data_IF_083973472678
#
_entry.id   IF_083973472678
#
_cell.length_a   1.000
_cell.length_b   1.000
_cell.length_c   1.000
_cell.angle_alpha   90.00
_cell.angle_beta   90.00
_cell.angle_gamma   90.00
#
_symmetry.space_group_name_H-M   'P 1'
#
loop_
_entity.id
_entity.type
_entity.pdbx_description
1 polymer ?
#
# COMPACT_ATOMS: atom_id res chain seq x y z
N UNK A 1 69.66 44.59 53.76
CA UNK A 1 69.34 45.95 54.61
C UNK A 1 68.62 46.19 53.09
N UNK A 2 67.22 47.01 53.55
CA UNK A 2 65.82 47.88 53.27
C UNK A 2 65.79 47.98 51.37
N UNK A 3 64.52 47.18 51.32
CA UNK A 3 63.18 47.78 51.16
C UNK A 3 63.14 49.14 49.81
N UNK A 4 62.45 49.14 48.97
CA UNK A 4 61.07 49.46 49.55
C UNK A 4 60.44 49.52 48.01
N UNK A 5 59.31 48.96 47.79
CA UNK A 5 58.21 49.91 47.82
C UNK A 5 57.98 51.13 47.31
N UNK A 6 56.73 51.49 46.10
CA UNK A 6 55.45 51.05 45.92
C UNK A 6 54.99 52.12 44.92
N UNK A 7 54.61 51.90 43.79
CA UNK A 7 52.80 53.07 43.13
C UNK A 7 53.03 54.23 42.79
N UNK A 8 52.15 54.46 41.33
CA UNK A 8 50.82 54.26 40.95
C UNK A 8 50.75 54.54 39.78
N UNK A 9 49.84 54.15 38.94
CA UNK A 9 48.80 54.80 38.14
C UNK A 9 49.25 55.50 36.94
N UNK A 10 48.59 55.21 35.70
CA UNK A 10 47.71 56.19 35.22
C UNK A 10 48.30 56.52 33.62
N UNK A 11 48.03 55.86 32.45
CA UNK A 11 47.22 56.48 31.31
C UNK A 11 47.01 55.14 29.94
N UNK A 12 45.58 55.57 29.73
CA UNK A 12 44.60 54.67 28.91
C UNK A 12 45.75 54.84 27.48
N UNK A 13 45.67 53.71 26.99
CA UNK A 13 45.73 53.37 25.37
C UNK A 13 44.38 52.85 25.27
N UNK A 14 43.80 53.36 23.88
CA UNK A 14 42.17 52.32 23.79
C UNK A 14 42.89 51.12 22.46
N UNK A 15 42.97 49.62 22.99
CA UNK A 15 43.47 49.24 22.39
C UNK A 15 41.95 48.01 21.62
N UNK A 16 42.01 48.34 20.08
CA UNK A 16 40.79 48.21 19.36
C UNK A 16 40.82 46.60 19.52
N UNK A 17 39.93 46.15 19.90
CA UNK A 17 39.28 44.35 19.73
C UNK A 17 38.89 44.46 19.01
N UNK A 18 39.56 43.70 17.69
CA UNK A 18 39.04 42.89 16.58
C UNK A 18 38.03 41.62 16.97
N UNK A 19 36.81 41.70 17.36
CA UNK A 19 36.02 40.62 17.71
C UNK A 19 35.75 40.08 15.94
N UNK A 20 36.75 39.09 15.60
CA UNK A 20 36.58 38.22 14.75
C UNK A 20 34.89 37.10 14.66
N UNK A 21 33.86 37.33 14.23
CA UNK A 21 32.82 36.71 14.84
C UNK A 21 32.91 35.62 13.73
N UNK A 22 33.16 33.96 14.19
CA UNK A 22 33.55 33.25 13.42
C UNK A 22 31.85 33.04 13.50
N UNK A 23 30.76 33.20 12.56
CA UNK A 23 29.96 32.56 11.70
C UNK A 23 30.34 31.26 10.94
N UNK A 24 30.49 30.36 11.97
CA UNK A 24 29.77 28.92 10.82
C UNK A 24 28.57 28.50 10.61
N UNK A 25 28.15 29.25 9.86
CA UNK A 25 27.19 28.94 9.42
C UNK A 25 26.97 27.65 9.15
N UNK A 26 26.07 26.59 9.89
CA UNK A 26 25.67 25.41 9.43
C UNK A 26 24.97 25.41 8.48
N UNK A 27 25.43 24.96 7.48
CA UNK A 27 24.60 25.29 6.04
C UNK A 27 23.62 23.24 6.71
N UNK A 28 22.58 23.74 6.90
CA UNK A 28 21.59 22.94 6.83
C UNK A 28 21.51 22.47 5.50
N UNK A 29 21.79 21.25 4.98
CA UNK A 29 21.43 21.14 3.93
C UNK A 29 20.19 20.90 3.75
N UNK A 30 19.44 21.78 3.04
CA UNK A 30 17.89 21.61 2.43
C UNK A 30 17.83 20.08 1.47
N UNK A 31 17.26 19.18 2.32
CA UNK A 31 17.19 18.04 1.91
C UNK A 31 15.88 18.43 0.69
N UNK A 32 16.29 17.58 -0.37
CA UNK A 32 15.21 18.01 -1.71
C UNK A 32 14.33 17.10 -1.15
N UNK A 33 13.27 17.73 -1.07
CA UNK A 33 11.83 16.53 -0.91
C UNK A 33 12.12 15.62 -2.17
N UNK A 34 11.98 14.66 -2.17
CA UNK A 34 11.85 13.76 -3.51
C UNK A 34 10.34 14.04 -4.21
N UNK A 35 10.98 14.05 -5.64
CA UNK A 35 9.69 14.93 -6.57
C UNK A 35 8.36 14.04 -6.11
N UNK A 36 8.52 12.66 -6.05
CA UNK A 36 7.60 12.02 -5.22
C UNK A 36 6.76 12.34 -3.97
N UNK A 37 7.21 12.41 -3.03
CA UNK A 37 6.95 13.06 -2.06
C UNK A 37 5.58 14.09 -2.09
N UNK A 38 6.18 15.13 -2.41
CA UNK A 38 5.82 16.56 -2.99
C UNK A 38 4.44 16.17 -3.72
N UNK A 39 4.45 15.48 -4.89
CA UNK A 39 3.36 14.83 -5.34
C UNK A 39 2.13 14.17 -4.53
N UNK A 40 2.88 13.26 -3.95
CA UNK A 40 1.73 12.68 -2.98
C UNK A 40 1.43 13.72 -1.70
N UNK A 41 1.48 14.36 -1.34
CA UNK A 41 1.72 15.59 -0.17
C UNK A 41 0.69 16.47 -1.17
N UNK A 42 0.82 16.97 -2.26
CA UNK A 42 0.10 17.64 -3.14
C UNK A 42 -1.12 16.61 -3.29
N UNK A 43 -1.84 16.10 -3.98
CA UNK A 43 -2.13 15.00 -3.81
C UNK A 43 -3.45 14.97 -2.69
N UNK A 44 -2.86 14.43 -1.67
CA UNK A 44 -3.62 14.34 -0.41
C UNK A 44 -4.07 15.88 0.19
N UNK A 45 -3.83 16.81 -0.17
CA UNK A 45 -3.80 18.95 0.25
C UNK A 45 -5.25 18.63 -0.70
N UNK A 46 -5.11 18.32 -2.22
CA UNK A 46 -6.08 18.37 -3.50
C UNK A 46 -7.51 17.84 -2.83
N UNK A 47 -7.13 16.79 -2.28
CA UNK A 47 -8.60 15.64 -2.08
C UNK A 47 -8.84 15.48 -0.84
N UNK A 48 -8.19 16.24 0.38
CA UNK A 48 -8.70 16.00 1.96
C UNK A 48 -10.46 16.07 2.01
N UNK A 49 -10.65 16.93 1.28
CA UNK A 49 -12.67 17.26 1.69
C UNK A 49 -13.31 15.86 1.09
N UNK A 50 -12.49 15.21 0.43
CA UNK A 50 -13.07 14.12 -0.08
C UNK A 50 -12.49 12.64 0.29
N UNK A 51 -11.66 12.83 1.20
CA UNK A 51 -10.99 11.83 2.38
C UNK A 51 -11.89 11.94 3.85
N UNK A 52 -12.63 13.87 3.95
CA UNK A 52 -13.48 13.50 5.22
C UNK A 52 -14.96 13.09 4.63
N UNK A 53 -15.45 13.90 3.66
CA UNK A 53 -16.28 13.51 3.50
C UNK A 53 -16.68 12.45 2.14
N UNK A 54 -16.66 11.13 2.54
CA UNK A 54 -17.25 10.10 1.44
C UNK A 54 -17.72 8.92 2.48
N UNK A 55 -18.72 7.71 1.39
CA UNK A 55 -19.46 6.92 1.84
C UNK A 55 -18.93 5.96 2.74
N UNK A 56 -17.78 5.47 2.99
CA UNK A 56 -16.97 4.40 3.48
C UNK A 56 -16.75 4.76 5.13
N UNK A 57 -17.29 5.70 5.50
CA UNK A 57 -16.60 6.32 7.02
C UNK A 57 -15.54 6.14 7.30
N UNK A 58 -14.35 6.24 6.77
CA UNK A 58 -13.12 6.27 6.98
C UNK A 58 -12.19 7.12 5.98
N UNK A 59 -11.49 7.82 6.31
CA UNK A 59 -10.35 8.64 5.40
C UNK A 59 -9.86 7.94 3.89
N UNK A 60 -10.44 7.58 3.35
CA UNK A 60 -10.10 7.00 2.30
C UNK A 60 -10.92 7.43 0.99
N UNK A 61 -10.11 7.75 0.04
CA UNK A 61 -10.74 7.97 -1.46
C UNK A 61 -10.39 7.03 -2.73
N UNK A 62 -10.90 6.38 -3.47
CA UNK A 62 -10.94 6.09 -4.33
C UNK A 62 -11.18 6.81 -5.75
N UNK A 63 -10.46 6.86 -6.91
CA UNK A 63 -11.17 6.91 -8.63
C UNK A 63 -10.55 5.82 -9.13
N UNK A 64 -10.85 5.61 -10.37
CA UNK A 64 -10.71 4.57 -11.35
C UNK A 64 -11.21 4.84 -12.55
N UNK A 65 -10.18 4.85 -13.48
CA UNK A 65 -10.34 5.12 -15.12
C UNK A 65 -10.32 3.52 -16.12
N UNK A 66 -11.26 3.44 -16.76
CA UNK A 66 -11.05 2.51 -17.99
C UNK A 66 -10.47 3.36 -19.22
N UNK A 67 -9.26 3.04 -20.04
CA UNK A 67 -9.15 3.18 -21.43
C UNK A 67 -9.70 2.02 -22.51
N UNK A 68 -9.06 2.26 -23.22
CA UNK A 68 -9.93 0.94 -24.76
C UNK A 68 -9.16 -0.27 -23.99
N UNK A 69 -7.87 -0.32 -23.86
CA UNK A 69 -7.02 -1.25 -23.34
C UNK A 69 -6.33 -1.62 -22.17
N UNK A 70 -6.63 -0.48 -20.78
CA UNK A 70 -6.35 -0.46 -20.11
C UNK A 70 -6.86 -0.15 -18.94
N UNK A 71 -6.78 -0.56 -17.55
CA UNK A 71 -7.42 0.02 -16.64
C UNK A 71 -6.37 0.22 -15.30
N UNK A 72 -7.30 1.52 -14.74
CA UNK A 72 -6.30 2.22 -13.51
C UNK A 72 -7.10 2.06 -12.55
N UNK A 73 -6.63 1.88 -10.38
CA UNK A 73 -7.57 2.26 -9.86
C UNK A 73 -6.50 2.80 -9.11
N UNK A 74 -6.71 4.01 -8.66
CA UNK A 74 -6.07 4.45 -7.61
C UNK A 74 -6.58 4.89 -6.17
N UNK A 75 -6.30 4.26 -5.13
CA UNK A 75 -6.87 4.40 -3.70
C UNK A 75 -6.12 5.05 -2.51
N UNK A 76 -6.89 6.15 -1.95
CA UNK A 76 -5.65 7.07 -1.58
C UNK A 76 -6.54 6.68 0.14
N UNK A 77 -5.32 6.35 1.44
CA UNK A 77 -5.59 6.65 2.51
C UNK A 77 -5.22 7.22 3.62
N UNK A 78 -5.83 7.40 4.56
CA UNK A 78 -4.79 7.73 6.00
C UNK A 78 -4.95 6.94 7.06
N UNK A 79 -3.82 6.19 7.36
CA UNK A 79 -3.34 5.21 8.32
C UNK A 79 -2.84 5.85 9.76
N UNK A 80 -3.45 5.38 10.45
CA UNK A 80 -3.22 5.67 12.01
C UNK A 80 -2.36 5.39 12.70
N UNK A 81 -1.16 5.02 11.90
CA UNK A 81 0.03 4.37 12.47
C UNK A 81 1.33 5.09 11.70
N UNK A 82 2.71 4.95 12.61
CA UNK A 82 3.71 5.28 12.71
C UNK A 82 3.99 5.27 11.00
N UNK A 83 4.73 6.52 10.29
CA UNK A 83 5.35 6.01 9.16
C UNK A 83 6.23 4.72 8.95
N UNK A 84 7.35 5.09 10.13
CA UNK A 84 8.02 4.18 9.99
C UNK A 84 7.60 2.75 10.42
N UNK A 85 6.46 2.25 10.76
CA UNK A 85 6.18 0.96 10.94
C UNK A 85 5.50 0.97 9.38
N UNK A 86 4.46 1.47 8.65
CA UNK A 86 4.46 1.40 7.58
C UNK A 86 5.34 1.21 6.91
N UNK A 87 6.13 2.11 6.60
CA UNK A 87 7.38 1.70 5.65
C UNK A 87 7.87 0.54 5.88
N UNK A 88 8.11 0.06 7.35
CA UNK A 88 9.49 -1.24 7.47
C UNK A 88 8.38 -2.19 6.73
N UNK A 89 7.24 -2.03 7.44
CA UNK A 89 5.94 -2.96 7.00
C UNK A 89 6.10 -3.39 5.41
N UNK A 90 5.62 -2.17 4.62
CA UNK A 90 5.86 -2.48 3.85
C UNK A 90 7.15 -3.07 2.45
N UNK A 91 7.82 -2.35 3.13
CA UNK A 91 9.35 -2.74 2.13
C UNK A 91 9.63 -4.11 2.02
N UNK A 92 9.01 -5.55 3.18
CA UNK A 92 9.30 -6.61 3.32
C UNK A 92 8.75 -7.42 2.30
N UNK A 93 9.14 -8.32 1.64
CA UNK A 93 8.83 -9.04 0.74
C UNK A 93 7.73 -10.16 1.51
N UNK A 94 7.91 -10.56 3.00
CA UNK A 94 7.28 -11.90 3.44
C UNK A 94 5.76 -10.87 4.22
N UNK A 95 6.13 -9.58 4.33
CA UNK A 95 4.93 -9.05 4.87
C UNK A 95 3.79 -9.15 3.51
N UNK A 96 4.32 -8.72 2.39
CA UNK A 96 3.52 -8.57 1.11
C UNK A 96 2.74 -10.15 1.05
N UNK A 97 2.94 -11.21 1.30
CA UNK A 97 2.34 -12.36 1.16
C UNK A 97 1.64 -12.78 2.31
N UNK A 98 1.62 -12.12 3.33
CA UNK A 98 0.99 -11.95 5.09
C UNK A 98 -0.59 -10.55 4.36
N UNK A 99 -0.09 -9.87 3.77
CA UNK A 99 -0.92 -8.84 2.81
C UNK A 99 -2.03 -9.53 2.66
N UNK A 100 -1.34 -10.03 0.96
CA UNK A 100 -2.24 -10.62 -0.34
C UNK A 100 -2.87 -11.82 -0.12
N UNK A 101 -2.61 -12.85 0.97
CA UNK A 101 -3.33 -13.80 1.06
C UNK A 101 -4.48 -13.75 1.78
N UNK A 102 -5.02 -12.59 3.00
CA UNK A 102 -5.72 -12.02 2.86
C UNK A 102 -7.09 -12.24 2.11
N UNK A 103 -6.82 -11.81 0.79
CA UNK A 103 -7.65 -11.70 -0.32
C UNK A 103 -8.02 -13.19 -0.34
N UNK A 104 -9.77 -13.27 -0.55
CA UNK A 104 -10.43 -14.45 -1.01
C UNK A 104 -9.97 -15.23 -2.24
N UNK A 105 -9.24 -14.98 -3.29
CA UNK A 105 -9.12 -15.32 -4.30
C UNK A 105 -7.50 -15.53 -4.39
N UNK A 106 -6.79 -15.35 -3.32
CA UNK A 106 -5.15 -15.55 -3.31
C UNK A 106 -4.86 -16.56 -2.24
N UNK A 107 -4.50 -17.61 -2.76
CA UNK A 107 -4.76 -19.37 -2.39
C UNK A 107 -3.42 -19.45 -1.36
N UNK A 108 -1.96 -18.77 -1.96
CA UNK A 108 -0.72 -19.15 -1.66
C UNK A 108 0.05 -17.75 -2.11
N UNK A 109 0.92 -17.24 -1.08
CA UNK A 109 2.35 -16.30 -1.96
C UNK A 109 2.96 -16.71 -1.40
N UNK A 110 4.45 -16.49 -2.29
CA UNK A 110 5.62 -17.14 -1.92
C UNK A 110 6.43 -16.05 -2.26
N UNK A 111 7.39 -15.94 -1.88
CA UNK A 111 8.64 -14.85 -2.10
C UNK A 111 9.97 -15.77 -2.41
N UNK A 112 11.12 -15.38 -3.38
CA UNK A 112 12.28 -15.79 -3.36
C UNK A 112 13.10 -14.46 -3.21
N UNK A 113 14.10 -14.08 -2.49
CA UNK A 113 14.79 -12.94 -2.55
C UNK A 113 16.12 -13.72 -3.10
N UNK A 114 16.51 -13.13 -5.03
CA UNK A 114 17.87 -13.74 -5.06
C UNK A 114 18.64 -12.43 -4.72
N UNK A 115 20.04 -12.63 -5.10
CA UNK A 115 21.39 -11.36 -5.16
C UNK A 115 20.94 -10.06 -5.60
N UNK A 116 20.41 -10.07 -6.76
CA UNK A 116 19.45 -9.17 -7.10
C UNK A 116 18.06 -8.37 -7.55
N UNK A 117 17.60 -9.74 -7.32
CA UNK A 117 16.29 -9.71 -7.76
C UNK A 117 15.13 -10.36 -6.56
N UNK A 118 14.19 -9.51 -6.12
CA UNK A 118 13.28 -9.99 -5.47
C UNK A 118 11.81 -10.55 -6.16
N UNK A 119 11.42 -11.83 -6.29
CA UNK A 119 10.23 -11.95 -6.50
C UNK A 119 8.91 -12.50 -6.11
N UNK A 120 7.69 -11.75 -6.05
CA UNK A 120 6.76 -12.87 -5.23
C UNK A 120 5.91 -13.60 -6.51
N UNK A 121 5.24 -14.39 -5.83
CA UNK A 121 4.56 -15.53 -6.50
C UNK A 121 2.95 -15.57 -5.93
N UNK A 122 1.86 -14.95 -6.56
CA UNK A 122 0.74 -15.08 -6.03
C UNK A 122 0.03 -15.98 -6.68
N UNK A 123 -0.44 -17.16 -5.60
CA UNK A 123 -1.24 -17.80 -6.66
C UNK A 123 -2.75 -17.73 -6.14
N UNK A 124 -3.35 -16.96 -7.61
CA UNK A 124 -4.89 -16.59 -7.87
C UNK A 124 -5.84 -17.47 -8.68
N UNK A 125 -6.80 -18.00 -7.58
CA UNK A 125 -7.63 -18.93 -7.63
C UNK A 125 -9.28 -18.12 -7.09
N UNK A 126 -10.00 -19.50 -7.11
CA UNK A 126 -11.15 -19.62 -6.92
C UNK A 126 -11.48 -19.01 -5.62
N UNK A 127 -13.14 -18.85 -5.28
CA UNK A 127 -13.11 -17.84 -3.99
C UNK A 127 -13.31 -19.27 -2.91
N UNK A 128 -13.14 -20.20 -3.28
CA UNK A 128 -13.50 -21.05 -2.32
C UNK A 128 -11.83 -21.78 -2.23
N UNK A 129 -11.29 -23.17 -1.15
CA UNK A 129 -10.14 -23.37 -0.75
C UNK A 129 -9.98 -23.91 -2.40
N UNK A 130 -8.64 -24.12 -2.61
CA UNK A 130 -8.55 -24.72 -3.45
C UNK A 130 -6.46 -24.55 -3.97
N UNK A 131 -5.97 -25.74 -4.23
CA UNK A 131 -4.71 -26.22 -3.84
C UNK A 131 -3.49 -25.37 -4.74
N UNK A 132 -2.88 -24.54 -4.39
CA UNK A 132 -1.32 -23.87 -4.89
C UNK A 132 -1.86 -24.14 -6.41
N UNK A 133 -1.12 -25.60 -6.72
CA UNK A 133 -0.73 -26.09 -7.99
C UNK A 133 -2.30 -25.98 -8.83
N UNK A 134 -3.43 -25.35 -8.91
CA UNK A 134 -4.43 -25.79 -9.23
C UNK A 134 -4.79 -24.26 -9.84
N UNK A 135 -4.44 -23.05 -8.90
CA UNK A 135 -4.16 -22.08 -9.51
C UNK A 135 -3.23 -21.25 -10.31
N UNK A 136 -4.05 -20.17 -10.77
CA UNK A 136 -3.09 -19.44 -12.05
C UNK A 136 -1.56 -18.15 -10.84
N UNK A 137 -0.27 -19.30 -11.24
CA UNK A 137 0.82 -18.04 -10.49
C UNK A 137 1.33 -17.16 -11.60
N UNK A 138 0.96 -16.05 -10.59
CA UNK A 138 1.12 -14.68 -11.10
C UNK A 138 2.40 -14.15 -10.29
N UNK A 139 3.23 -13.87 -11.12
CA UNK A 139 4.48 -13.65 -10.71
C UNK A 139 4.71 -12.00 -10.83
N UNK A 140 5.43 -11.77 -9.68
CA UNK A 140 5.60 -9.93 -9.75
C UNK A 140 6.71 -10.05 -9.36
N UNK A 141 7.48 -8.71 -10.01
CA UNK A 141 8.77 -8.29 -9.44
C UNK A 141 8.49 -7.41 -8.45
N UNK A 142 8.93 -7.57 -7.25
CA UNK A 142 9.13 -6.75 -6.03
C UNK A 142 10.16 -5.66 -6.16
N UNK A 143 9.78 -4.23 -6.51
CA UNK A 143 10.71 -3.18 -6.37
C UNK A 143 10.50 -2.10 -5.62
N UNK A 144 11.36 -1.92 -4.83
CA UNK A 144 11.50 -0.90 -4.19
C UNK A 144 12.02 0.16 -4.61
N UNK A 145 11.42 1.17 -4.70
CA UNK A 145 11.32 2.32 -5.72
C UNK A 145 12.68 3.48 -5.37
N UNK A 146 11.69 3.73 -4.07
CA UNK A 146 11.98 5.03 -3.24
C UNK A 146 11.75 4.35 -1.49
N UNK A 147 12.62 4.14 -0.73
CA UNK A 147 13.01 4.09 0.75
C UNK A 147 13.73 4.76 1.12
N UNK A 148 13.52 5.75 2.01
CA UNK A 148 13.59 7.05 2.68
C UNK A 148 12.82 7.64 3.75
N UNK A 149 13.26 8.68 4.69
CA UNK A 149 12.74 9.25 6.04
C UNK A 149 11.52 9.35 6.01
N UNK A 150 10.99 10.34 5.05
CA UNK A 150 9.64 10.85 5.08
C UNK A 150 8.90 10.22 3.49
N UNK A 151 9.68 9.54 2.88
CA UNK A 151 8.81 8.74 1.63
C UNK A 151 8.91 7.39 1.73
N UNK A 152 7.75 6.42 1.04
CA UNK A 152 8.23 5.53 0.65
C UNK A 152 7.34 4.81 -0.98
N UNK A 153 8.35 4.10 -1.83
CA UNK A 153 7.86 3.97 -3.27
C UNK A 153 7.66 2.59 -3.32
N UNK A 154 7.20 1.49 -3.86
CA UNK A 154 7.49 0.33 -3.66
C UNK A 154 6.38 -0.38 -5.24
N UNK A 155 7.03 -0.90 -5.85
CA UNK A 155 6.00 -1.67 -7.12
C UNK A 155 6.07 -3.07 -6.59
N UNK A 156 5.47 -3.70 -7.13
CA UNK A 156 4.92 -5.10 -7.50
C UNK A 156 4.58 -5.23 -9.35
N UNK A 157 5.56 -5.62 -9.91
CA UNK A 157 5.49 -5.44 -11.36
C UNK A 157 5.62 -6.96 -11.97
N UNK A 158 4.26 -7.03 -12.94
CA UNK A 158 4.27 -9.11 -13.51
C UNK A 158 3.55 -8.28 -14.96
N UNK A 159 4.55 -9.43 -15.92
CA UNK A 159 4.56 -8.32 -17.14
C UNK A 159 2.89 -9.64 -17.90
N UNK A 160 2.81 -10.72 -17.37
CA UNK A 160 1.70 -11.90 -17.77
C UNK A 160 0.49 -11.82 -16.39
N UNK A 161 -0.87 -11.86 -16.93
CA UNK A 161 -1.68 -12.11 -15.27
C UNK A 161 -2.99 -13.33 -16.21
N UNK A 162 -3.66 -13.80 -15.25
CA UNK A 162 -4.80 -14.41 -15.67
C UNK A 162 -5.65 -13.81 -16.75
N UNK A 163 -6.12 -14.67 -18.22
CA UNK A 163 -7.27 -14.50 -18.92
C UNK A 163 -6.30 -13.75 -19.93
N UNK A 164 -4.90 -13.59 -20.07
CA UNK A 164 -4.42 -12.89 -21.08
C UNK A 164 -4.69 -11.10 -20.28
N UNK A 165 -4.75 -10.85 -19.81
CA UNK A 165 -4.17 -9.72 -19.25
C UNK A 165 -2.79 -9.33 -18.85
N UNK A 166 -2.08 -8.24 -19.26
CA UNK A 166 -0.63 -7.61 -19.48
C UNK A 166 -0.36 -6.36 -18.21
N UNK A 167 0.94 -6.29 -18.52
CA UNK A 167 1.16 -4.90 -17.49
C UNK A 167 1.23 -4.70 -16.09
N UNK A 168 0.99 -5.62 -15.53
CA UNK A 168 0.37 -5.49 -13.95
C UNK A 168 1.36 -4.81 -13.19
N UNK A 169 0.74 -3.88 -12.71
CA UNK A 169 1.35 -3.03 -11.45
C UNK A 169 0.33 -2.50 -10.38
N UNK A 170 0.91 -3.14 -9.11
CA UNK A 170 0.98 -3.15 -7.82
C UNK A 170 1.55 -1.87 -7.53
N UNK A 171 1.14 -0.52 -7.30
CA UNK A 171 2.25 0.50 -6.87
C UNK A 171 1.63 0.79 -5.19
N UNK A 172 2.63 1.63 -4.47
CA UNK A 172 2.35 2.01 -3.48
C UNK A 172 3.03 3.01 -3.06
N UNK A 173 2.59 4.07 -2.57
CA UNK A 173 3.48 5.24 -2.12
C UNK A 173 3.24 5.37 -0.68
N UNK A 174 3.90 5.55 0.14
CA UNK A 174 3.56 6.27 1.65
C UNK A 174 4.34 7.77 2.28
N UNK A 175 4.00 8.60 3.23
CA UNK A 175 4.43 9.49 3.80
C UNK A 175 3.91 10.07 4.80
N UNK A 176 4.45 10.59 5.93
CA UNK A 176 4.17 11.05 6.78
C UNK A 176 3.29 12.48 7.15
N UNK A 177 1.80 12.34 7.86
CA UNK A 177 1.16 13.16 7.72
C UNK A 177 1.36 13.81 8.88
N UNK A 178 1.96 15.08 9.43
CA UNK A 178 2.00 15.31 10.75
C UNK A 178 0.54 15.72 11.26
N UNK A 179 1.38 15.07 12.68
CA UNK A 179 0.22 14.72 14.05
C UNK A 179 -0.93 13.59 13.64
N UNK A 180 -1.14 13.05 12.74
CA UNK A 180 -2.41 12.35 11.66
C UNK A 180 -1.93 10.77 11.15
N UNK A 181 -0.70 10.47 11.10
CA UNK A 181 -0.27 9.35 10.98
C UNK A 181 0.29 9.11 9.36
N UNK A 182 -0.20 8.34 8.36
CA UNK A 182 0.98 7.80 7.30
C UNK A 182 -0.38 8.33 6.12
N UNK A 183 0.10 8.88 5.49
CA UNK A 183 -0.83 9.09 4.09
C UNK A 183 -0.62 7.86 2.80
N UNK A 184 -1.29 6.90 2.81
CA UNK A 184 -0.63 5.88 1.72
C UNK A 184 -2.05 6.09 0.46
N UNK A 185 -1.22 6.01 -0.99
CA UNK A 185 -1.52 5.48 -2.22
C UNK A 185 -1.02 4.13 -2.35
N UNK A 186 -2.29 3.55 -2.92
CA UNK A 186 -2.59 2.26 -3.35
C UNK A 186 -2.82 2.46 -4.73
N UNK A 187 -2.43 2.31 -6.30
CA UNK A 187 -2.47 1.62 -7.16
C UNK A 187 -1.99 0.43 -8.07
N UNK A 188 -3.46 -0.06 -8.67
CA UNK A 188 -3.45 -0.69 -9.62
C UNK A 188 -3.61 -0.65 -11.30
N UNK A 189 -2.68 -1.35 -11.61
CA UNK A 189 -3.23 -1.40 -13.39
C UNK A 189 -2.75 -2.40 -13.80
N UNK A 190 -3.58 -2.63 -15.30
CA UNK A 190 -3.12 -3.73 -16.01
C UNK A 190 -3.58 -3.14 -17.56
N UNK A 191 -2.97 -4.02 -18.32
CA UNK A 191 -3.72 -3.87 -19.73
C UNK A 191 -4.01 -5.19 -20.31
N UNK A 192 -5.10 -5.30 -20.97
CA UNK A 192 -5.42 -6.46 -22.20
C UNK A 192 -5.68 -6.09 -23.67
N UNK A 193 -5.10 -7.15 -23.91
CA UNK A 193 -5.89 -7.31 -25.94
C UNK A 193 -6.92 -7.46 -26.58
N UNK A 194 -7.15 -7.01 -27.46
CA UNK A 194 -8.46 -7.32 -27.59
C UNK A 194 -9.65 -8.24 -27.13
N UNK A 195 -8.94 -9.97 -27.54
CA UNK A 195 -9.09 -11.03 -27.23
C UNK A 195 -9.87 -11.18 -25.66
N UNK A 196 -8.77 -10.86 -25.31
CA UNK A 196 -8.87 -10.51 -23.53
C UNK A 196 -10.08 -9.71 -23.15
N UNK A 197 -9.83 -8.46 -23.54
CA UNK A 197 -11.05 -7.53 -23.49
C UNK A 197 -12.63 -8.27 -24.07
N UNK A 198 -12.73 -8.57 -25.22
CA UNK A 198 -13.86 -9.16 -25.49
C UNK A 198 -14.40 -10.14 -24.60
N UNK A 199 -13.60 -10.95 -23.93
CA UNK A 199 -13.48 -12.17 -23.11
C UNK A 199 -13.89 -11.47 -21.53
N UNK A 200 -13.59 -10.48 -21.10
CA UNK A 200 -13.84 -10.05 -20.17
C UNK A 200 -15.13 -9.22 -19.63
N UNK A 201 -15.41 -8.43 -21.02
CA UNK A 201 -17.01 -8.12 -21.35
C UNK A 201 -18.05 -9.37 -21.61
N UNK A 202 -17.87 -10.18 -21.99
CA UNK A 202 -18.90 -11.22 -21.95
C UNK A 202 -18.91 -11.79 -20.68
N UNK A 203 -17.94 -11.83 -19.80
CA UNK A 203 -18.18 -12.50 -18.77
C UNK A 203 -19.07 -11.29 -17.56
N UNK A 204 -18.48 -10.21 -17.92
CA UNK A 204 -19.37 -8.96 -17.22
C UNK A 204 -21.12 -8.61 -17.68
N UNK A 205 -20.95 -9.36 -18.92
CA UNK A 205 -22.32 -9.22 -19.87
C UNK A 205 -23.44 -10.40 -18.88
N UNK A 206 -22.59 -11.32 -18.68
CA UNK A 206 -23.23 -12.75 -18.07
C UNK A 206 -23.21 -12.82 -16.78
N UNK A 207 -22.36 -13.47 -15.98
CA UNK A 207 -21.93 -14.14 -14.64
C UNK A 207 -21.08 -12.95 -13.87
N UNK A 208 -20.67 -12.04 -14.29
CA UNK A 208 -20.55 -10.80 -13.25
C UNK A 208 -20.95 -9.66 -13.24
N UNK A 209 -22.31 -9.83 -13.87
CA UNK A 209 -23.01 -8.68 -14.42
C UNK A 209 -23.97 -8.04 -12.97
N UNK A 210 -23.87 -8.65 -12.09
CA UNK A 210 -24.80 -8.10 -10.29
C UNK A 210 -23.04 -7.47 -9.67
N UNK A 211 -21.82 -7.41 -10.39
CA UNK A 211 -20.61 -7.10 -9.49
C UNK A 211 -20.50 -5.62 -9.99
N UNK A 212 -20.64 -5.22 -8.66
CA UNK A 212 -20.63 -3.55 -8.74
C UNK A 212 -19.15 -3.12 -7.90
N UNK A 213 -18.92 -1.97 -8.76
CA UNK A 213 -17.45 -1.50 -7.99
C UNK A 213 -18.17 0.07 -7.13
N UNK A 214 -17.35 0.91 -6.42
CA UNK A 214 -17.75 1.81 -5.29
C UNK A 214 -17.63 3.05 -6.04
N UNK A 215 -17.44 3.55 -7.19
CA UNK A 215 -17.95 4.83 -7.68
C UNK A 215 -19.25 5.11 -8.28
N UNK A 216 -19.99 5.89 -7.65
CA UNK A 216 -21.55 6.12 -8.23
C UNK A 216 -21.49 7.24 -9.67
N UNK A 217 -22.45 6.71 -10.53
CA UNK A 217 -22.58 7.84 -11.29
C UNK A 217 -24.31 7.65 -11.74
N UNK A 218 -24.36 8.75 -12.22
CA UNK A 218 -25.68 9.19 -12.78
C UNK A 218 -25.74 11.08 -12.45
N UNK A 219 -26.99 11.48 -13.26
CA UNK A 219 -27.13 12.68 -13.05
C UNK A 219 -29.13 13.01 -11.79
N UNK A 220 -29.13 13.80 -11.37
CA UNK A 220 -30.63 14.03 -10.54
C UNK A 220 -31.22 12.99 -10.09
N UNK A 221 -30.75 12.87 -8.53
CA UNK A 221 -31.17 11.72 -7.49
C UNK A 221 -31.17 10.28 -7.85
N UNK A 222 -30.86 9.69 -9.27
CA UNK A 222 -30.53 8.56 -9.30
C UNK A 222 -29.03 8.03 -9.30
N UNK A 223 -28.39 7.99 -8.19
CA UNK A 223 -26.98 7.33 -8.56
C UNK A 223 -27.05 5.68 -8.76
N UNK A 224 -26.05 5.31 -10.00
CA UNK A 224 -25.83 3.57 -10.06
C UNK A 224 -24.32 3.48 -9.68
N UNK A 225 -24.15 2.23 -9.08
CA UNK A 225 -22.71 1.89 -9.04
C UNK A 225 -22.14 1.39 -10.63
N UNK A 226 -21.43 1.79 -10.45
CA UNK A 226 -20.56 1.27 -11.73
C UNK A 226 -20.66 0.04 -11.33
N UNK A 227 -19.99 -1.30 -12.81
CA UNK A 227 -19.86 -2.47 -13.04
C UNK A 227 -19.23 -2.52 -13.92
N UNK A 228 -19.09 -3.82 -14.90
CA UNK A 228 -18.21 -4.19 -15.79
C UNK A 228 -16.38 -4.49 -14.81
N UNK A 229 -15.67 -4.36 -15.79
CA UNK A 229 -14.19 -4.02 -15.66
C UNK A 229 -13.72 -3.44 -14.47
N UNK A 230 -14.22 -1.90 -14.95
CA UNK A 230 -14.04 -0.69 -13.87
C UNK A 230 -14.76 -1.05 -11.92
N UNK A 231 -15.85 -1.75 -12.36
CA UNK A 231 -16.48 -2.05 -11.25
C UNK A 231 -15.43 -3.46 -10.41
N UNK A 232 -14.87 -4.06 -11.20
CA UNK A 232 -14.49 -5.25 -10.54
C UNK A 232 -12.80 -5.22 -10.09
N UNK A 233 -12.20 -4.05 -10.66
CA UNK A 233 -10.80 -3.34 -10.27
C UNK A 233 -11.11 -2.86 -8.93
N UNK A 234 -11.90 -1.74 -9.22
CA UNK A 234 -12.25 -1.41 -7.56
C UNK A 234 -12.74 -2.04 -6.38
N UNK A 235 -13.26 -3.18 -6.61
CA UNK A 235 -13.94 -4.04 -5.45
C UNK A 235 -12.34 -4.99 -5.26
N UNK A 236 -11.25 -5.20 -5.93
CA UNK A 236 -10.19 -5.85 -5.77
C UNK A 236 -9.22 -4.72 -4.92
N UNK A 237 -9.18 -3.87 -5.59
CA UNK A 237 -8.60 -2.69 -4.57
C UNK A 237 -8.93 -2.39 -3.63
N UNK A 238 -9.97 -2.30 -3.61
CA UNK A 238 -10.48 -2.03 -2.23
C UNK A 238 -10.30 -3.26 -0.97
N UNK A 239 -10.08 -4.74 -1.60
CA UNK A 239 -10.31 -5.90 -0.77
C UNK A 239 -8.57 -5.62 -0.27
N UNK A 240 -7.73 -5.53 -0.86
CA UNK A 240 -5.70 -5.46 -1.02
C UNK A 240 -5.84 -4.23 -0.09
N UNK A 241 -6.35 -2.93 -0.33
CA UNK A 241 -6.40 -1.60 0.92
C UNK A 241 -7.03 -1.80 2.25
N UNK A 242 -8.01 -2.96 1.93
CA UNK A 242 -7.94 -3.44 3.47
C UNK A 242 -7.62 -4.70 4.00
N UNK A 243 -6.62 -4.99 3.27
CA UNK A 243 -5.99 -6.19 3.77
C UNK A 243 -4.56 -5.73 4.32
N UNK A 244 -4.22 -4.70 4.01
CA UNK A 244 -2.83 -3.70 4.66
C UNK A 244 -3.21 -2.71 5.59
N UNK A 245 -4.46 -2.74 5.74
CA UNK A 245 -5.10 -1.97 7.06
C UNK A 245 -4.83 -2.84 8.20
N UNK A 246 -5.70 -4.41 7.85
CA UNK A 246 -5.72 -5.12 9.10
C UNK A 246 -4.23 -5.80 9.26
N UNK A 247 -3.28 -5.76 7.72
CA UNK A 247 -2.13 -6.40 8.12
C UNK A 247 -1.38 -5.59 9.37
N UNK A 248 -1.07 -4.10 9.19
CA UNK A 248 -1.01 -3.08 10.19
C UNK A 248 -2.17 -3.20 11.43
N UNK A 249 -2.89 -3.29 11.65
CA UNK A 249 -3.45 -3.64 12.59
C UNK A 249 -3.39 -4.37 13.35
N UNK A 250 -3.03 -5.53 12.97
CA UNK A 250 -2.56 -7.04 13.72
C UNK A 250 -0.85 -6.92 13.88
N UNK A 251 -0.10 -5.80 13.92
CA UNK A 251 1.21 -6.09 14.20
C UNK A 251 1.63 -6.28 15.63
N UNK A 252 0.89 -5.04 16.58
CA UNK A 252 1.17 -5.32 17.71
C UNK A 252 0.59 -6.22 18.94
N UNK A 253 -0.34 -7.28 17.74
CA UNK A 253 -0.60 -8.79 18.33
C UNK A 253 1.19 -9.30 18.52
N UNK A 254 1.41 -10.72 19.62
CA UNK A 254 1.83 -11.32 19.43
C UNK A 254 2.08 -12.51 18.13
N UNK A 255 3.21 -12.26 17.76
CA UNK A 255 3.73 -13.28 16.28
C UNK A 255 2.35 -14.25 15.91
N UNK A 256 2.40 -15.36 16.95
CA UNK A 256 1.35 -16.48 16.97
C UNK A 256 -0.08 -16.16 17.00
N UNK A 257 -0.89 -14.80 17.44
CA UNK A 257 -1.88 -14.46 17.30
C UNK A 257 -2.51 -13.98 16.10
N UNK A 258 -1.14 -12.96 15.35
CA UNK A 258 -1.53 -12.36 13.81
C UNK A 258 -2.14 -12.91 12.72
N UNK A 259 -1.88 -13.85 12.54
CA UNK A 259 -2.36 -14.92 11.42
C UNK A 259 -4.14 -14.43 11.71
N UNK A 260 -4.67 -15.88 12.59
CA UNK A 260 -6.07 -15.67 12.79
C UNK A 260 -6.92 -14.19 13.05
N UNK A 261 -6.19 -13.37 13.55
CA UNK A 261 -7.13 -11.77 13.94
C UNK A 261 -6.79 -11.26 12.53
N UNK A 262 -6.25 -11.12 12.05
CA UNK A 262 -5.63 -11.04 10.71
C UNK A 262 -6.69 -11.71 9.73
N UNK A 263 -7.02 -12.58 9.34
CA UNK A 263 -7.77 -13.35 8.27
C UNK A 263 -9.18 -12.49 8.49
N UNK A 264 -9.76 -12.60 10.49
CA UNK A 264 -10.82 -12.26 10.89
C UNK A 264 -11.32 -10.94 10.49
N UNK A 265 -10.63 -10.08 10.75
CA UNK A 265 -10.74 -8.57 10.57
C UNK A 265 -10.69 -8.43 9.87
N UNK A 266 -9.95 -8.60 8.65
CA UNK A 266 -10.10 -8.80 6.97
C UNK A 266 -11.79 -9.13 6.28
N UNK A 267 -11.74 -9.87 7.35
CA UNK A 267 -13.18 -10.37 6.60
C UNK A 267 -14.60 -9.57 7.44
N UNK A 268 -14.02 -9.12 8.61
CA UNK A 268 -15.00 -7.79 8.93
C UNK A 268 -15.05 -6.74 8.58
N UNK A 269 -14.00 -6.41 7.94
CA UNK A 269 -13.85 -4.98 7.38
C UNK A 269 -14.81 -5.33 5.54
N UNK A 270 -14.82 -5.80 5.29
CA UNK A 270 -14.96 -6.58 3.90
C UNK A 270 -16.68 -6.46 3.98
N UNK A 271 -16.74 -7.11 5.17
CA UNK A 271 -18.52 -7.12 5.34
C UNK A 271 -19.02 -6.00 5.35
N UNK A 272 -18.37 -5.08 6.02
CA UNK A 272 -19.24 -3.74 5.69
C UNK A 272 -19.71 -3.38 4.39
N UNK A 273 -19.50 -3.95 3.32
CA UNK A 273 -19.37 -3.32 2.02
C UNK A 273 -20.40 -4.83 1.32
N UNK A 274 -21.47 -5.06 1.81
CA UNK A 274 -21.72 -6.17 1.34
C UNK A 274 -22.19 -6.59 -0.05
N UNK A 275 -22.96 -5.30 -0.65
CA UNK A 275 -23.75 -5.12 -2.01
C UNK A 275 -22.25 -5.38 -2.97
N UNK A 276 -20.70 -5.11 -2.81
CA UNK A 276 -19.35 -5.03 -3.31
C UNK A 276 -18.78 -6.25 -3.04
N UNK A 277 -18.53 -6.29 -1.84
CA UNK A 277 -17.39 -7.21 -1.28
C UNK A 277 -17.87 -8.57 -0.59
N UNK A 278 -19.12 -8.88 -0.49
CA UNK A 278 -19.89 -10.20 0.51
C UNK A 278 -19.72 -11.32 -0.80
N UNK A 279 -18.92 -12.26 -0.73
CA UNK A 279 -19.01 -13.10 -1.35
C UNK A 279 -18.94 -14.93 -0.82
N UNK A 280 -18.71 -15.18 0.15
CA UNK A 280 -19.03 -16.37 1.24
C UNK A 280 -19.14 -15.84 2.55
N UNK A 281 -19.57 -16.91 3.21
CA UNK A 281 -19.72 -16.48 5.11
C UNK A 281 -18.25 -16.60 5.67
N UNK A 282 -18.23 -16.23 6.63
CA UNK A 282 -17.13 -16.15 7.51
C UNK A 282 -17.14 -17.22 8.06
N UNK A 283 -17.54 -18.42 8.27
CA UNK A 283 -16.60 -19.97 8.84
C UNK A 283 -16.25 -20.56 7.64
N UNK A 284 -16.22 -20.04 6.54
CA UNK A 284 -16.18 -21.02 5.02
C UNK A 284 -14.90 -20.22 4.76
N UNK A 285 -15.28 -18.97 4.89
CA UNK A 285 -13.60 -18.34 4.84
C UNK A 285 -12.46 -18.34 5.51
N UNK A 286 -12.52 -18.32 7.00
CA UNK A 286 -11.43 -18.64 7.70
C UNK A 286 -10.94 -20.02 7.58
N UNK A 287 -12.21 -20.77 7.16
CA UNK A 287 -12.09 -22.57 6.89
C UNK A 287 -10.67 -22.52 6.03
N UNK A 288 -10.96 -22.15 4.71
CA UNK A 288 -9.71 -22.13 3.55
C UNK A 288 -8.67 -21.14 3.86
N UNK A 289 -9.12 -20.14 4.50
CA UNK A 289 -7.34 -19.69 5.00
C UNK A 289 -6.72 -20.16 5.75
N UNK A 290 -7.16 -21.11 6.70
CA UNK A 290 -6.25 -22.01 7.43
C UNK A 290 -5.67 -23.03 6.40
N UNK A 291 -6.50 -23.52 5.45
CA UNK A 291 -5.79 -25.03 5.14
C UNK A 291 -4.79 -24.11 3.65
N UNK A 292 -4.78 -22.61 3.37
CA UNK A 292 -4.52 -21.68 2.49
C UNK A 292 -2.94 -21.49 2.94
N UNK A 293 -3.01 -21.44 4.01
CA UNK A 293 -1.59 -20.70 5.23
C UNK A 293 -0.68 -22.04 5.05
N UNK A 294 -1.28 -23.51 5.62
CA UNK A 294 -0.15 -24.46 5.53
C UNK A 294 -0.19 -24.81 4.29
N UNK A 295 -0.98 -24.65 3.29
CA UNK A 295 -0.23 -24.87 1.69
C UNK A 295 0.82 -23.81 1.61
N UNK A 296 0.48 -22.64 1.77
CA UNK A 296 1.60 -21.35 1.57
C UNK A 296 2.87 -21.64 2.13
N UNK A 297 3.06 -22.47 3.58
CA UNK A 297 4.34 -21.84 4.71
C UNK A 297 5.00 -23.40 3.57
N UNK A 298 4.20 -24.39 3.66
CA UNK A 298 4.99 -25.67 2.81
C UNK A 298 5.38 -25.38 1.46
N UNK A 299 4.95 -24.29 0.78
CA UNK A 299 5.60 -23.72 -0.55
C UNK A 299 7.08 -23.12 -0.42
N UNK A 300 6.74 -21.68 0.66
CA UNK A 300 7.74 -21.04 1.30
C UNK A 300 8.86 -21.82 1.09
N UNK A 301 8.53 -23.19 2.17
CA UNK A 301 9.75 -23.79 2.71
C UNK A 301 11.06 -24.49 1.51
N UNK A 302 10.01 -24.52 -0.34
CA UNK A 302 10.69 -25.31 -1.27
C UNK A 302 11.52 -24.09 -1.86
N UNK A 303 11.22 -22.80 -1.55
CA UNK A 303 11.57 -21.56 -2.25
C UNK A 303 13.06 -21.20 -1.80
N UNK A 304 13.51 -21.90 -0.44
CA UNK A 304 14.70 -21.46 0.34
C UNK A 304 15.56 -22.75 0.11
N UNK A 305 15.06 -23.81 -0.13
CA UNK A 305 15.89 -25.34 -0.75
C UNK A 305 17.13 -24.89 -1.63
#
# INVERSE_FOLDING_TARGET
MVATERIHCGRLVPLILLVMFLCCGVARAAETEPAGERALLAKYAAIKSKLDKNQFGAPIYLESKEGHDSVRVDMYGVFHYPFEAVRDALHSPAAWCDITSQHINIKACTYKTGKQHTQLTLYSGRKYFQPPSDAYPLKLSFRPVTVQPQYLELALVGEEGPLGTKDHRIGVQAAPLEGQGTFLHFSYTYSHGAMARMAIKTYFATLGRDKVGFTQVGEDGKQTYIDGVRGAVERNTMRYYLALQTYLDTLKLPEGQRFEQRISRWYDLTAKYPRQLKEIDKPAYLSNKRLERAQQDALQAKEGS
#
